data_IF_638058355518
#
_entry.id   IF_638058355518
#
_cell.length_a   1.000
_cell.length_b   1.000
_cell.length_c   1.000
_cell.angle_alpha   90.00
_cell.angle_beta   90.00
_cell.angle_gamma   90.00
#
_symmetry.space_group_name_H-M   'P 1'
#
loop_
_entity.id
_entity.type
_entity.pdbx_description
1 polymer ?
#
# COMPACT_ATOMS: atom_id res chain seq x y z
N UNK A 1 17.37 -56.98 10.76
CA UNK A 1 16.26 -57.76 9.64
C UNK A 1 14.77 -57.24 9.74
N UNK A 2 14.15 -56.29 9.35
CA UNK A 2 13.47 -56.16 7.57
C UNK A 2 12.75 -57.54 7.15
N UNK A 3 11.84 -57.84 6.82
CA UNK A 3 11.35 -57.25 5.40
C UNK A 3 9.84 -57.05 5.23
N UNK A 4 9.53 -56.04 4.75
CA UNK A 4 8.57 -55.65 3.56
C UNK A 4 7.07 -55.95 3.57
N UNK A 5 5.84 -55.02 3.68
CA UNK A 5 5.06 -54.98 2.19
C UNK A 5 5.46 -55.40 1.17
N UNK A 6 4.65 -55.97 -0.13
CA UNK A 6 3.93 -54.66 -0.50
C UNK A 6 2.43 -56.08 -1.88
N UNK A 7 1.99 -54.36 -2.09
CA UNK A 7 1.73 -54.67 -3.82
C UNK A 7 -0.38 -55.47 -3.82
N UNK A 8 -0.79 -54.17 -4.97
CA UNK A 8 -1.80 -54.35 -5.94
C UNK A 8 -2.15 -53.11 -5.99
N UNK A 9 -1.41 -52.49 -7.41
CA UNK A 9 -1.79 -52.53 -8.47
C UNK A 9 -2.87 -52.56 -9.23
N UNK A 10 -3.56 -51.47 -10.17
CA UNK A 10 -2.91 -51.35 -11.28
C UNK A 10 -3.49 -49.98 -12.10
N UNK A 11 -3.09 -48.94 -12.75
CA UNK A 11 -2.10 -48.59 -13.81
C UNK A 11 -3.40 -48.07 -15.35
N UNK A 12 -4.22 -47.12 -15.41
CA UNK A 12 -3.59 -47.12 -16.91
C UNK A 12 -2.56 -45.86 -17.21
N UNK A 13 -1.76 -45.77 -17.75
CA UNK A 13 -0.61 -45.10 -18.49
C UNK A 13 -1.16 -44.99 -20.03
N UNK A 14 -0.44 -43.04 -20.06
CA UNK A 14 -0.58 -42.70 -21.58
C UNK A 14 0.34 -41.49 -21.05
N UNK A 15 1.85 -41.82 -21.43
CA UNK A 15 2.66 -41.36 -22.14
C UNK A 15 2.57 -40.18 -23.29
N UNK A 16 3.36 -39.04 -22.71
CA UNK A 16 4.70 -38.32 -23.52
C UNK A 16 4.67 -37.97 -24.78
N UNK A 17 4.50 -36.13 -24.63
CA UNK A 17 4.68 -35.35 -26.19
C UNK A 17 4.78 -33.96 -25.37
N UNK A 18 5.36 -32.95 -24.97
CA UNK A 18 6.84 -33.20 -25.20
C UNK A 18 7.25 -31.73 -25.04
N UNK A 19 7.28 -30.87 -23.84
CA UNK A 19 8.39 -29.84 -23.71
C UNK A 19 8.47 -29.59 -22.28
N UNK A 20 9.28 -29.43 -21.81
CA UNK A 20 9.52 -28.68 -20.31
C UNK A 20 10.03 -27.43 -21.31
N UNK A 21 9.26 -26.11 -21.12
CA UNK A 21 9.95 -24.99 -21.00
C UNK A 21 9.74 -24.27 -19.54
N UNK A 22 11.06 -24.80 -19.08
CA UNK A 22 11.74 -23.67 -18.30
C UNK A 22 11.49 -22.22 -17.94
N UNK A 23 9.81 -22.15 -17.24
CA UNK A 23 9.45 -20.47 -16.95
C UNK A 23 10.51 -19.99 -16.21
N UNK A 24 11.37 -19.29 -16.66
CA UNK A 24 12.30 -17.93 -16.14
C UNK A 24 10.68 -16.91 -16.08
N UNK A 25 10.30 -16.79 -14.50
CA UNK A 25 9.46 -15.84 -14.22
C UNK A 25 10.40 -14.89 -14.08
N UNK A 26 10.46 -14.03 -15.79
CA UNK A 26 10.56 -12.68 -15.93
C UNK A 26 9.39 -11.79 -15.15
N UNK A 27 10.05 -11.17 -14.01
CA UNK A 27 8.88 -10.03 -13.11
C UNK A 27 9.35 -9.12 -14.40
N UNK A 28 7.93 -8.97 -15.01
CA UNK A 28 7.64 -7.93 -15.38
C UNK A 28 7.57 -6.72 -15.03
N UNK A 29 8.64 -5.55 -14.82
CA UNK A 29 8.62 -4.26 -14.40
C UNK A 29 8.05 -3.61 -15.24
N UNK A 30 6.82 -3.14 -15.04
CA UNK A 30 5.38 -2.67 -15.73
C UNK A 30 6.20 -0.89 -15.81
N UNK A 31 7.09 0.04 -16.29
CA UNK A 31 6.85 1.25 -16.36
C UNK A 31 5.61 1.54 -16.55
N UNK A 32 5.14 2.21 -15.63
CA UNK A 32 4.18 3.16 -15.68
C UNK A 32 4.18 4.61 -16.43
N UNK A 33 3.36 4.86 -17.76
CA UNK A 33 3.29 6.16 -18.21
C UNK A 33 2.92 7.50 -17.93
N UNK A 34 2.92 8.38 -17.62
CA UNK A 34 1.99 9.51 -16.73
C UNK A 34 0.98 9.17 -16.94
N UNK A 35 0.06 9.05 -15.74
CA UNK A 35 -2.14 9.02 -16.20
C UNK A 35 -2.44 10.09 -17.13
N UNK A 36 -3.30 9.74 -17.53
CA UNK A 36 -3.92 10.48 -18.89
C UNK A 36 -5.51 11.03 -17.72
N UNK A 37 -5.23 12.46 -17.11
CA UNK A 37 -6.19 12.25 -16.34
C UNK A 37 -7.05 13.82 -17.60
N UNK A 38 -6.65 13.75 -18.85
CA UNK A 38 -7.66 14.27 -19.77
C UNK A 38 -9.32 14.72 -20.02
N UNK A 39 -9.71 12.80 -19.05
CA UNK A 39 -11.18 12.91 -19.32
C UNK A 39 -11.21 12.40 -17.86
N UNK A 40 -12.45 12.77 -17.79
CA UNK A 40 -13.21 12.50 -16.38
C UNK A 40 -13.87 11.47 -16.36
N UNK A 41 -13.36 10.79 -15.03
CA UNK A 41 -13.75 9.10 -14.98
C UNK A 41 -12.94 7.83 -15.40
N UNK A 42 -11.64 8.92 -15.84
CA UNK A 42 -10.55 7.98 -15.79
C UNK A 42 -10.15 7.39 -15.01
N UNK A 43 -10.05 5.91 -14.82
CA UNK A 43 -9.23 5.42 -13.94
C UNK A 43 -8.15 5.29 -13.41
N UNK A 44 -7.69 5.41 -12.07
CA UNK A 44 -6.71 6.06 -11.26
C UNK A 44 -6.74 7.48 -11.34
N UNK A 45 -7.45 8.43 -11.65
CA UNK A 45 -7.56 9.89 -11.78
C UNK A 45 -8.75 10.48 -10.39
N UNK A 46 -10.09 9.43 -9.92
CA UNK A 46 -10.16 9.96 -8.52
C UNK A 46 -11.19 10.99 -8.78
N UNK A 47 -11.77 11.10 -9.88
CA UNK A 47 -12.84 11.68 -10.31
C UNK A 47 -14.06 11.34 -11.17
N UNK A 48 -15.37 11.59 -10.89
CA UNK A 48 -16.45 11.08 -11.68
C UNK A 48 -17.32 12.03 -12.47
N UNK A 49 -17.99 12.11 -12.85
CA UNK A 49 -19.30 12.65 -13.92
C UNK A 49 -20.44 13.02 -13.36
N UNK A 50 -20.95 13.90 -12.69
CA UNK A 50 -22.41 13.92 -12.10
C UNK A 50 -22.77 15.31 -12.79
N UNK A 51 -23.91 14.94 -13.57
CA UNK A 51 -24.96 15.93 -14.71
C UNK A 51 -23.36 15.72 -15.42
N UNK A 52 -23.68 17.46 -15.99
CA UNK A 52 -22.67 18.15 -16.79
C UNK A 52 -21.39 18.77 -16.06
N UNK A 53 -20.86 18.27 -14.85
CA UNK A 53 -19.71 18.61 -14.26
C UNK A 53 -18.83 17.65 -14.11
N UNK A 54 -17.60 17.60 -13.75
CA UNK A 54 -16.42 16.78 -13.18
C UNK A 54 -16.51 17.02 -12.25
N UNK A 55 -16.28 16.08 -10.82
CA UNK A 55 -16.28 15.92 -9.62
C UNK A 55 -15.22 14.90 -9.33
N UNK A 56 -14.23 15.46 -8.12
CA UNK A 56 -13.63 14.75 -7.46
C UNK A 56 -14.51 13.62 -6.46
N UNK A 57 -13.88 12.31 -6.22
CA UNK A 57 -14.80 11.58 -4.94
C UNK A 57 -14.50 12.04 -4.12
N UNK A 58 -15.51 12.03 -2.73
CA UNK A 58 -14.79 11.95 -1.62
C UNK A 58 -13.71 11.74 -0.95
N UNK A 59 -13.28 12.75 -0.51
CA UNK A 59 -11.95 12.79 0.12
C UNK A 59 -11.10 12.90 -0.62
N UNK A 60 -10.89 13.16 -1.83
CA UNK A 60 -9.81 13.86 -3.35
C UNK A 60 -10.65 15.57 -3.33
N UNK A 61 -9.27 16.17 -3.91
CA UNK A 61 -9.71 17.69 -4.55
C UNK A 61 -8.77 17.71 -5.73
N UNK A 62 -9.03 18.83 -6.50
CA UNK A 62 -8.36 18.39 -7.67
C UNK A 62 -6.20 18.75 -8.02
N UNK A 63 -6.09 18.17 -8.26
CA UNK A 63 -4.53 18.34 -8.07
C UNK A 63 -4.29 19.74 -8.59
N UNK A 64 -4.90 20.56 -9.30
CA UNK A 64 -4.43 21.97 -9.81
C UNK A 64 -5.85 22.35 -10.76
N UNK A 65 -5.72 24.23 -10.90
CA UNK A 65 -6.44 24.44 -11.30
C UNK A 65 -6.74 24.56 -13.06
N UNK A 66 -6.30 23.37 -13.68
CA UNK A 66 -6.36 23.15 -15.04
C UNK A 66 -7.57 22.34 -15.84
N UNK A 67 -8.71 23.36 -15.49
CA UNK A 67 -9.87 22.52 -16.35
C UNK A 67 -9.92 21.37 -17.00
N UNK A 68 -8.77 21.23 -17.66
CA UNK A 68 -8.78 19.89 -18.99
C UNK A 68 -8.28 19.08 -17.84
N UNK A 69 -8.15 19.08 -17.00
CA UNK A 69 -7.22 17.67 -15.89
C UNK A 69 -8.02 18.02 -14.98
N UNK A 70 -8.29 16.66 -14.79
CA UNK A 70 -9.86 15.71 -14.20
C UNK A 70 -8.70 15.28 -12.87
N UNK A 71 -7.46 15.23 -12.75
CA UNK A 71 -6.72 14.19 -11.73
C UNK A 71 -7.17 15.41 -10.30
N UNK A 72 -7.33 14.06 -9.21
CA UNK A 72 -7.95 14.33 -8.12
C UNK A 72 -6.84 13.97 -7.09
N UNK A 73 -6.30 14.67 -6.12
CA UNK A 73 -5.03 14.46 -5.29
C UNK A 73 -5.98 14.25 -4.13
N UNK A 74 -5.58 13.02 -3.48
CA UNK A 74 -6.12 12.57 -2.01
C UNK A 74 -5.87 13.65 -0.76
N UNK A 75 -6.69 14.07 0.02
CA UNK A 75 -7.24 15.32 0.83
C UNK A 75 -6.27 14.17 2.41
N UNK A 76 -5.44 14.36 2.57
CA UNK A 76 -4.78 13.81 4.12
C UNK A 76 -6.16 13.71 4.72
N UNK A 77 -6.01 12.48 5.43
CA UNK A 77 -7.35 12.28 6.35
C UNK A 77 -5.84 13.09 8.21
N UNK A 78 -6.83 13.39 9.14
CA UNK A 78 -6.59 14.27 10.29
C UNK A 78 -6.65 13.21 11.10
N UNK A 79 -5.62 13.20 11.74
CA UNK A 79 -5.81 12.39 13.50
C UNK A 79 -6.61 12.97 14.31
N UNK A 80 -7.19 12.02 14.73
CA UNK A 80 -8.62 12.64 15.81
C UNK A 80 -8.95 11.77 17.09
N UNK A 81 -9.88 12.38 18.12
CA UNK A 81 -9.94 11.52 19.15
C UNK A 81 -11.73 10.31 18.90
N UNK A 82 -12.50 9.78 19.11
CA UNK A 82 -12.92 9.08 19.31
C UNK A 82 -14.61 10.26 18.49
N UNK A 83 -14.33 10.85 18.77
CA UNK A 83 -15.48 11.51 18.39
C UNK A 83 -15.10 13.07 17.43
N UNK A 84 -13.76 13.07 17.02
CA UNK A 84 -13.46 13.64 16.13
C UNK A 84 -13.81 15.60 16.20
N UNK A 85 -13.36 15.56 17.53
CA UNK A 85 -13.37 16.79 18.12
C UNK A 85 -14.98 17.78 18.71
N UNK A 86 -15.78 16.37 18.25
CA UNK A 86 -17.37 16.79 18.60
C UNK A 86 -17.61 18.16 17.69
N UNK A 87 -16.81 18.20 16.19
CA UNK A 87 -17.60 19.15 14.93
C UNK A 87 -18.44 18.53 14.09
N UNK A 88 -19.23 19.31 13.74
CA UNK A 88 -20.29 19.24 12.85
C UNK A 88 -19.96 18.72 11.55
N UNK A 89 -20.73 17.31 10.97
CA UNK A 89 -19.65 17.70 9.51
C UNK A 89 -18.83 16.35 9.15
N UNK A 90 -17.97 16.19 10.39
CA UNK A 90 -17.34 15.09 10.68
C UNK A 90 -17.35 13.75 11.17
N UNK A 91 -16.99 12.42 10.98
CA UNK A 91 -17.00 11.10 11.31
C UNK A 91 -16.02 10.17 11.52
N UNK A 92 -15.70 9.51 12.35
CA UNK A 92 -14.30 8.71 12.72
C UNK A 92 -14.74 7.30 11.99
N UNK A 93 -13.88 7.27 10.93
CA UNK A 93 -13.87 6.10 10.06
C UNK A 93 -12.55 5.45 10.58
N UNK A 94 -12.25 4.12 11.10
CA UNK A 94 -11.06 3.41 11.55
C UNK A 94 -10.62 4.56 12.74
N UNK A 95 -9.58 4.96 12.77
CA UNK A 95 -8.73 5.38 13.94
C UNK A 95 -8.35 7.08 13.29
N UNK A 96 -9.37 7.91 12.40
CA UNK A 96 -9.28 8.69 11.35
C UNK A 96 -10.16 9.61 11.12
N UNK A 97 -10.10 10.82 11.24
CA UNK A 97 -11.63 11.85 11.05
C UNK A 97 -11.51 11.83 9.63
N UNK A 98 -12.47 11.98 8.97
CA UNK A 98 -12.86 12.14 7.40
C UNK A 98 -14.30 13.30 7.31
N UNK A 99 -14.24 13.82 6.71
CA UNK A 99 -15.63 14.90 6.49
C UNK A 99 -16.70 14.10 5.82
N UNK A 100 -17.65 14.37 6.20
CA UNK A 100 -19.06 14.10 5.87
C UNK A 100 -19.22 14.37 4.19
N UNK A 101 -19.57 13.24 3.44
CA UNK A 101 -19.86 13.97 1.74
C UNK A 101 -20.56 14.83 1.56
N UNK A 102 -19.98 15.87 0.66
CA UNK A 102 -20.27 17.17 0.85
C UNK A 102 -19.68 18.33 1.45
N UNK A 103 -18.87 17.85 1.92
CA UNK A 103 -17.88 18.68 2.87
C UNK A 103 -16.54 18.61 3.19
N UNK A 104 -15.30 19.51 3.10
CA UNK A 104 -14.47 19.15 2.99
C UNK A 104 -13.52 20.15 4.36
N UNK A 105 -11.87 19.91 4.76
CA UNK A 105 -11.28 20.39 5.47
C UNK A 105 -11.57 22.21 4.98
N UNK A 106 -12.12 22.73 6.28
CA UNK A 106 -12.21 24.41 5.82
C UNK A 106 -10.59 24.88 6.07
N UNK A 107 -9.61 24.31 6.76
CA UNK A 107 -7.98 24.50 6.47
C UNK A 107 -7.29 23.11 6.48
N UNK A 108 -6.96 22.51 4.91
CA UNK A 108 -6.40 21.21 4.88
C UNK A 108 -5.06 21.52 5.41
N UNK A 109 -4.44 22.57 5.59
CA UNK A 109 -3.20 22.52 6.14
C UNK A 109 -3.03 22.59 7.62
N UNK A 110 -4.27 22.65 8.76
CA UNK A 110 -3.85 22.78 9.88
C UNK A 110 -4.63 21.31 10.68
N UNK A 111 -3.76 20.53 10.69
CA UNK A 111 -3.97 19.20 11.09
C UNK A 111 -4.71 19.32 12.42
N UNK A 112 -4.98 20.26 13.25
CA UNK A 112 -5.89 20.63 14.87
C UNK A 112 -7.33 20.89 14.71
N UNK A 113 -7.08 21.99 13.30
CA UNK A 113 -8.25 21.98 12.47
C UNK A 113 -9.03 20.91 12.05
N UNK A 114 -10.06 20.54 12.69
CA UNK A 114 -10.91 19.55 12.27
C UNK A 114 -12.36 20.13 11.83
N UNK A 115 -12.13 21.14 11.37
CA UNK A 115 -14.07 21.67 10.97
C UNK A 115 -14.04 21.50 9.78
N UNK A 116 -15.19 20.95 8.87
CA UNK A 116 -15.81 20.83 7.77
C UNK A 116 -16.59 21.83 7.35
N UNK A 117 -16.16 22.26 5.79
CA UNK A 117 -16.64 23.58 5.39
C UNK A 117 -17.63 22.56 4.10
N UNK A 118 -18.81 23.10 3.31
CA UNK A 118 -19.28 22.59 2.12
C UNK A 118 -18.01 23.18 1.30
N UNK A 119 -18.42 21.60 0.30
CA UNK A 119 -17.77 21.63 -0.57
C UNK A 119 -18.27 21.06 -1.86
N UNK A 120 -18.32 22.84 -3.15
CA UNK A 120 -19.16 22.62 -4.03
C UNK A 120 -18.58 21.82 -5.38
N UNK A 121 -17.27 20.88 -4.83
CA UNK A 121 -16.70 20.24 -5.73
C UNK A 121 -17.00 18.83 -5.73
N UNK A 122 -17.43 18.08 -4.76
CA UNK A 122 -17.93 17.23 -4.53
C UNK A 122 -19.28 16.55 -4.89
N UNK A 123 -19.27 15.28 -5.11
CA UNK A 123 -20.57 14.31 -5.60
C UNK A 123 -21.33 14.05 -4.46
N UNK A 124 -22.06 15.26 -4.10
CA UNK A 124 -23.70 15.68 -3.19
C UNK A 124 -24.59 14.30 -3.87
N UNK A 125 -24.47 13.20 -3.30
CA UNK A 125 -26.12 11.89 -2.79
C UNK A 125 -26.52 13.25 -1.62
N UNK A 126 -27.32 13.79 -2.20
CA UNK A 126 -28.05 14.91 -1.14
C UNK A 126 -28.66 14.37 -0.27
N UNK A 127 -28.64 15.12 1.16
CA UNK A 127 -29.69 15.64 2.00
C UNK A 127 -29.57 17.06 2.15
N UNK A 128 -29.91 18.26 1.53
CA UNK A 128 -29.98 19.45 1.88
C UNK A 128 -30.49 20.03 2.83
N UNK A 129 -29.59 20.77 3.81
CA UNK A 129 -30.11 21.81 4.93
C UNK A 129 -29.46 22.93 4.86
N UNK A 130 -29.55 24.06 4.03
CA UNK A 130 -29.63 25.10 4.01
C UNK A 130 -29.98 25.48 5.82
N UNK A 131 -28.65 26.05 6.82
CA UNK A 131 -28.93 27.22 7.70
C UNK A 131 -27.93 28.35 7.76
N UNK A 132 -28.44 29.09 7.77
CA UNK A 132 -27.36 30.23 7.96
C UNK A 132 -27.41 30.94 9.12
N UNK A 133 -26.33 31.02 9.93
CA UNK A 133 -25.95 32.12 10.69
C UNK A 133 -25.15 32.49 11.31
N UNK A 134 -23.96 33.51 10.83
CA UNK A 134 -23.46 34.16 11.33
C UNK A 134 -22.78 34.32 12.85
N UNK A 135 -21.73 35.11 13.32
CA UNK A 135 -21.08 35.89 13.90
C UNK A 135 -19.97 35.74 14.93
N UNK A 136 -18.65 35.79 14.98
CA UNK A 136 -17.57 36.77 15.26
C UNK A 136 -17.12 36.01 16.64
N UNK A 137 -15.51 36.30 16.54
CA UNK A 137 -14.11 37.04 17.63
C UNK A 137 -14.40 36.20 18.27
N UNK A 138 -12.60 35.83 18.13
CA UNK A 138 -11.75 35.43 19.57
C UNK A 138 -10.28 35.16 19.41
N UNK A 139 -9.83 36.33 19.93
CA UNK A 139 -8.11 36.42 19.52
C UNK A 139 -7.45 36.02 20.49
N UNK A 140 -5.76 35.98 19.92
CA UNK A 140 -4.73 35.59 21.00
C UNK A 140 -4.47 34.35 21.51
N UNK A 141 -3.18 34.25 21.94
CA UNK A 141 -2.63 34.05 21.77
C UNK A 141 -0.98 33.09 21.23
N UNK A 142 0.33 33.75 20.53
CA UNK A 142 1.22 32.73 20.54
C UNK A 142 1.78 32.15 21.31
N UNK A 143 2.33 30.64 22.10
CA UNK A 143 3.41 31.08 23.40
C UNK A 143 4.36 30.03 22.62
N UNK A 144 6.00 30.54 21.94
CA UNK A 144 6.50 29.65 21.48
C UNK A 144 7.43 28.75 23.02
N UNK A 145 7.02 27.34 23.26
CA UNK A 145 8.14 26.92 24.19
C UNK A 145 8.81 25.88 23.48
N UNK A 146 10.19 26.31 23.30
CA UNK A 146 11.15 25.42 22.86
C UNK A 146 11.14 24.68 24.14
N UNK A 147 11.31 23.19 23.39
CA UNK A 147 11.61 22.30 24.48
C UNK A 147 12.66 21.13 24.00
N UNK A 148 14.00 21.57 24.51
CA UNK A 148 15.25 20.68 24.37
C UNK A 148 15.11 19.24 24.92
N UNK A 149 14.82 18.64 24.57
CA UNK A 149 14.85 17.07 25.04
C UNK A 149 15.72 15.97 24.04
N UNK A 150 17.00 16.10 23.81
CA UNK A 150 17.51 15.48 22.74
C UNK A 150 16.96 13.72 23.35
N UNK A 151 16.24 13.26 21.85
CA UNK A 151 15.97 12.31 21.33
C UNK A 151 16.97 10.87 21.41
N UNK A 152 17.50 9.51 21.31
CA UNK A 152 18.19 8.94 20.98
C UNK A 152 17.76 8.88 19.64
N UNK A 153 18.92 8.84 18.83
CA UNK A 153 18.02 8.23 17.03
C UNK A 153 17.86 6.73 17.28
N UNK A 154 16.75 6.64 16.10
CA UNK A 154 16.91 5.45 15.73
C UNK A 154 15.49 4.14 16.09
N UNK A 155 14.23 4.54 16.75
CA UNK A 155 13.24 3.21 16.92
C UNK A 155 12.30 3.60 15.66
N UNK A 156 12.56 2.42 15.17
CA UNK A 156 11.47 2.02 13.99
C UNK A 156 10.29 2.13 14.43
N UNK A 157 9.45 3.38 13.87
CA UNK A 157 8.31 3.21 13.95
C UNK A 157 7.26 2.38 13.21
N UNK A 158 6.61 1.24 14.53
CA UNK A 158 5.60 0.63 13.84
C UNK A 158 4.13 1.12 13.23
N UNK A 159 3.98 1.14 11.99
CA UNK A 159 2.92 1.94 11.91
C UNK A 159 2.56 0.82 10.52
N UNK A 160 1.43 0.14 10.51
CA UNK A 160 0.73 -0.48 9.28
C UNK A 160 0.52 0.46 8.11
N UNK A 161 0.43 -0.22 6.92
CA UNK A 161 0.06 0.48 6.08
C UNK A 161 -1.51 1.12 5.95
N UNK A 162 -1.54 2.10 5.54
CA UNK A 162 -3.17 2.67 5.45
C UNK A 162 -3.84 1.96 4.79
N UNK A 163 -5.05 1.47 4.99
CA UNK A 163 -6.36 0.54 3.86
C UNK A 163 -6.40 2.18 2.85
N UNK A 164 -6.68 1.58 2.06
CA UNK A 164 -7.09 2.73 0.99
C UNK A 164 -9.26 2.96 1.01
N UNK A 165 -9.76 2.18 2.07
CA UNK A 165 -11.03 2.20 1.67
C UNK A 165 -11.54 1.60 0.47
N UNK A 166 -11.47 0.90 -0.47
CA UNK A 166 -11.89 -0.28 -1.75
C UNK A 166 -12.11 -1.34 -0.86
N UNK A 167 -14.01 -1.45 -0.73
CA UNK A 167 -14.52 -2.76 -0.69
C UNK A 167 -15.15 -2.58 -2.00
N UNK A 168 -15.36 -4.24 -2.24
CA UNK A 168 -15.99 -5.33 -3.33
C UNK A 168 -17.63 -4.80 -3.64
N UNK A 169 -17.82 -4.70 -4.74
CA UNK A 169 -19.47 -4.47 -4.94
C UNK A 169 -20.21 -5.67 -4.01
N UNK A 170 -21.42 -5.45 -3.35
CA UNK A 170 -22.18 -6.72 -2.93
C UNK A 170 -22.68 -7.76 -4.19
N UNK A 171 -23.08 -6.30 -5.35
CA UNK A 171 -23.53 -7.25 -6.41
C UNK A 171 -22.30 -8.63 -6.94
N UNK A 172 -21.19 -8.13 -7.04
CA UNK A 172 -20.01 -9.12 -8.09
C UNK A 172 -19.93 -9.88 -7.74
N UNK A 173 -20.26 -10.33 -6.06
CA UNK A 173 -19.81 -12.14 -5.83
C UNK A 173 -21.05 -12.71 -6.29
N UNK A 174 -21.41 -13.22 -7.90
CA UNK A 174 -21.98 -13.53 -8.37
C UNK A 174 -22.13 -15.20 -8.08
N UNK A 175 -20.77 -15.89 -7.73
CA UNK A 175 -20.07 -17.05 -7.70
C UNK A 175 -18.69 -17.24 -6.44
N UNK A 176 -19.29 -18.25 -5.92
CA UNK A 176 -18.45 -18.52 -4.82
C UNK A 176 -17.18 -19.25 -5.52
N UNK A 177 -15.76 -18.75 -5.19
CA UNK A 177 -14.57 -18.19 -5.51
C UNK A 177 -13.97 -17.41 -6.02
N UNK A 178 -15.15 -16.17 -6.43
CA UNK A 178 -14.18 -15.23 -7.34
C UNK A 178 -13.71 -14.36 -5.58
N UNK A 179 -12.65 -13.73 -6.42
CA UNK A 179 -11.95 -13.40 -5.50
C UNK A 179 -11.72 -11.29 -5.89
N UNK A 180 -11.33 -10.55 -4.78
CA UNK A 180 -11.18 -9.86 -4.90
C UNK A 180 -9.83 -8.91 -4.05
N UNK A 181 -8.93 -7.94 -4.32
CA UNK A 181 -7.85 -7.18 -4.13
C UNK A 181 -8.38 -6.09 -4.17
N UNK A 182 -8.19 -4.87 -2.88
CA UNK A 182 -8.44 -3.15 -2.59
C UNK A 182 -7.55 -2.49 -3.52
N UNK A 183 -6.35 -3.47 -3.96
CA UNK A 183 -5.80 -2.74 -4.31
C UNK A 183 -4.84 -2.62 -5.93
N UNK A 184 -5.14 -2.31 -6.88
CA UNK A 184 -4.49 -2.43 -8.02
C UNK A 184 -2.87 -2.72 -8.16
N UNK A 185 -2.38 -2.97 -9.78
CA UNK A 185 -1.14 -3.11 -9.53
C UNK A 185 -0.07 -1.56 -9.58
N UNK A 186 -1.08 -0.98 -9.70
CA UNK A 186 0.00 0.95 -9.44
C UNK A 186 -0.32 1.31 -8.13
N UNK A 187 -1.12 0.66 -6.90
CA UNK A 187 -1.22 1.27 -6.00
C UNK A 187 -0.19 0.49 -5.01
N UNK A 188 -0.03 -0.97 -5.57
CA UNK A 188 1.01 -2.12 -4.91
C UNK A 188 -0.03 -2.46 -3.67
N UNK A 189 1.38 -3.10 -2.90
CA UNK A 189 0.71 -4.33 -2.01
C UNK A 189 -0.05 -3.83 -0.80
N UNK A 190 0.59 -2.03 -0.20
CA UNK A 190 0.48 -1.50 1.17
C UNK A 190 -0.70 -1.19 1.31
N UNK A 191 -1.21 -1.76 2.87
CA UNK A 191 -2.68 -1.78 3.32
C UNK A 191 -3.93 -2.34 2.25
N UNK A 192 -3.45 -3.08 1.87
CA UNK A 192 -4.55 -4.02 1.11
C UNK A 192 -5.37 -5.01 1.53
N UNK A 193 -6.65 -5.23 1.09
CA UNK A 193 -7.39 -6.35 1.86
C UNK A 193 -7.69 -6.81 0.59
N UNK A 194 -7.72 -8.34 0.52
CA UNK A 194 -8.37 -9.37 0.39
C UNK A 194 -9.66 -9.95 0.26
N UNK A 195 -10.40 -10.38 -0.58
CA UNK A 195 -12.06 -10.82 -0.12
C UNK A 195 -12.19 -11.81 -1.29
N UNK A 196 -12.96 -12.85 -0.61
CA UNK A 196 -13.67 -14.66 -1.42
C UNK A 196 -15.02 -14.51 -1.49
N UNK A 197 -15.43 -14.50 -1.96
CA UNK A 197 -16.88 -14.55 -2.65
C UNK A 197 -17.04 -15.89 -2.28
N UNK A 198 -17.92 -16.27 -0.73
CA UNK A 198 -18.79 -16.73 -0.16
C UNK A 198 -20.00 -17.57 0.53
N UNK A 199 -20.51 -18.42 -0.86
CA UNK A 199 -22.38 -17.94 -0.41
C UNK A 199 -23.08 -17.09 -1.04
N UNK A 200 -22.42 -16.15 -2.23
CA UNK A 200 -22.90 -14.92 -2.60
C UNK A 200 -22.62 -13.63 -1.85
N UNK A 201 -21.56 -13.85 -0.84
CA UNK A 201 -21.21 -12.78 0.36
C UNK A 201 -19.74 -12.85 0.00
N UNK A 202 -19.13 -11.69 -0.34
CA UNK A 202 -17.89 -11.55 0.61
C UNK A 202 -17.28 -11.18 1.41
N UNK A 203 -16.37 -12.10 1.80
CA UNK A 203 -15.57 -12.40 3.30
C UNK A 203 -14.41 -12.02 2.74
N UNK A 204 -13.74 -10.85 4.21
CA UNK A 204 -12.50 -10.37 3.85
C UNK A 204 -12.13 -11.90 4.84
N UNK A 205 -10.57 -11.78 3.67
CA UNK A 205 -9.38 -12.88 4.57
C UNK A 205 -8.34 -12.09 4.79
N UNK A 206 -8.01 -12.50 5.78
CA UNK A 206 -6.65 -11.58 6.86
C UNK A 206 -5.74 -12.70 6.80
N UNK A 207 -5.51 -14.17 6.50
CA UNK A 207 -4.88 -14.92 6.01
C UNK A 207 -4.23 -15.55 5.50
N UNK A 208 -5.27 -16.00 4.12
CA UNK A 208 -5.22 -16.19 2.70
C UNK A 208 -3.97 -16.10 2.13
N UNK A 209 -3.26 -14.53 2.32
CA UNK A 209 -2.02 -13.92 1.85
C UNK A 209 -0.78 -14.70 2.16
N UNK A 210 -0.85 -14.36 3.59
CA UNK A 210 0.60 -15.18 4.18
C UNK A 210 0.33 -16.70 4.30
N UNK A 211 -0.49 -17.38 4.08
CA UNK A 211 -1.06 -18.99 3.78
C UNK A 211 -0.20 -19.39 2.39
N UNK A 212 -1.19 -17.84 0.92
CA UNK A 212 -0.32 -18.70 0.17
C UNK A 212 1.31 -18.42 0.13
N UNK A 213 1.65 -17.21 0.61
CA UNK A 213 3.12 -16.94 0.39
C UNK A 213 3.89 -18.00 1.52
N UNK A 214 3.48 -18.54 1.69
CA UNK A 214 4.12 -19.44 2.91
C UNK A 214 4.00 -21.05 2.49
N UNK A 215 3.07 -21.24 1.40
CA UNK A 215 3.01 -22.08 0.85
C UNK A 215 4.60 -22.09 -0.48
N UNK A 216 4.48 -21.21 -0.98
CA UNK A 216 5.78 -20.83 -1.89
C UNK A 216 7.11 -20.39 -1.30
N UNK A 217 7.12 -21.13 -0.04
CA UNK A 217 8.48 -20.75 0.70
C UNK A 217 8.42 -19.23 1.00
N UNK A 218 8.05 -18.80 1.44
CA UNK A 218 7.72 -17.30 1.32
C UNK A 218 7.59 -16.93 3.17
N UNK A 219 7.68 -15.61 3.70
CA UNK A 219 7.54 -15.63 5.55
C UNK A 219 6.02 -14.75 5.65
N UNK A 220 5.60 -14.28 4.78
CA UNK A 220 4.59 -13.65 5.18
C UNK A 220 4.26 -12.73 3.44
N UNK A 221 2.94 -11.91 3.54
CA UNK A 221 2.54 -11.76 2.65
C UNK A 221 2.46 -9.79 2.56
N UNK A 222 3.06 -9.01 1.79
CA UNK A 222 2.99 -7.28 1.86
C UNK A 222 1.46 -7.11 2.10
N UNK A 223 1.01 -7.76 1.23
CA UNK A 223 -0.76 -7.88 0.67
C UNK A 223 -0.79 -8.34 -0.79
N UNK A 224 -2.14 -8.06 -1.30
CA UNK A 224 -3.01 -8.81 -2.54
C UNK A 224 -2.35 -7.43 -3.45
N UNK A 225 -2.38 -7.66 -5.32
CA UNK A 225 -2.39 -6.40 -6.29
C UNK A 225 -3.94 -7.70 -7.07
N UNK A 226 -4.38 -6.13 -7.52
CA UNK A 226 -5.28 -6.99 -9.28
C UNK A 226 -4.46 -6.42 -10.40
N UNK A 227 -3.89 -7.03 -10.95
CA UNK A 227 -3.00 -6.80 -12.25
C UNK A 227 -4.16 -6.58 -13.88
N UNK A 228 -5.49 -6.71 -13.56
CA UNK A 228 -6.82 -6.55 -13.93
C UNK A 228 -6.74 -7.73 -14.96
N UNK A 229 -5.86 -8.69 -14.62
CA UNK A 229 -5.90 -10.23 -15.28
C UNK A 229 -6.14 -11.21 -13.82
N UNK A 230 -5.41 -10.63 -12.96
CA UNK A 230 -5.55 -11.79 -11.42
C UNK A 230 -5.22 -10.81 -10.24
N UNK A 231 -5.59 -11.24 -9.48
CA UNK A 231 -5.36 -11.22 -8.08
C UNK A 231 -3.86 -11.89 -7.80
N UNK A 232 -2.79 -11.33 -7.26
CA UNK A 232 -1.84 -11.71 -6.94
C UNK A 232 -1.33 -11.13 -5.14
N UNK A 233 -0.78 -11.92 -4.50
CA UNK A 233 -0.41 -11.49 -3.63
C UNK A 233 1.18 -11.38 -3.54
N UNK A 234 1.66 -10.20 -2.93
CA UNK A 234 3.10 -9.81 -2.72
C UNK A 234 3.64 -10.41 -1.56
N UNK A 235 4.62 -11.46 -1.93
CA UNK A 235 5.12 -12.33 -0.83
C UNK A 235 6.66 -11.65 -0.36
N UNK A 236 6.83 -11.85 1.06
CA UNK A 236 7.92 -11.20 1.70
C UNK A 236 8.97 -12.45 2.56
N UNK A 237 10.22 -12.44 2.50
CA UNK A 237 10.83 -12.71 3.30
C UNK A 237 11.44 -11.82 4.59
N UNK A 238 11.76 -12.29 5.75
CA UNK A 238 12.06 -11.56 7.11
C UNK A 238 10.77 -11.53 8.11
N UNK A 239 10.72 -10.42 9.18
CA UNK A 239 10.04 -10.39 10.26
C UNK A 239 8.22 -10.04 10.08
N UNK A 240 8.50 -9.51 8.87
CA UNK A 240 6.77 -9.28 8.15
C UNK A 240 6.07 -7.93 9.33
N UNK A 241 6.81 -8.00 10.21
CA UNK A 241 6.16 -6.74 11.32
C UNK A 241 5.49 -5.44 10.73
N UNK A 242 4.91 -4.44 11.50
CA UNK A 242 5.01 -3.47 10.98
C UNK A 242 5.99 -1.90 11.34
N UNK A 243 6.24 -1.32 9.69
CA UNK A 243 7.64 0.07 9.75
C UNK A 243 6.95 0.73 9.32
N UNK A 244 7.62 1.59 9.35
CA UNK A 244 7.49 3.18 8.71
C UNK A 244 9.01 4.11 8.60
N UNK A 245 9.53 4.01 7.07
CA UNK A 245 10.25 5.17 6.56
C UNK A 245 11.58 3.94 6.53
N UNK A 246 12.86 4.36 6.10
CA UNK A 246 13.90 3.90 5.82
C UNK A 246 14.88 3.86 7.01
N UNK A 247 14.47 4.74 8.18
CA UNK A 247 15.12 4.93 9.36
C UNK A 247 14.91 3.28 9.98
N UNK A 248 14.36 2.47 9.13
CA UNK A 248 13.99 1.03 9.91
C UNK A 248 14.79 0.02 9.23
N UNK A 249 15.91 0.45 7.97
CA UNK A 249 16.27 -0.12 7.51
C UNK A 249 17.92 -0.60 8.35
N UNK A 250 18.01 -2.06 8.35
CA UNK A 250 19.02 -2.39 9.35
C UNK A 250 19.52 -3.73 8.54
N UNK A 251 21.42 -4.12 9.20
CA UNK A 251 21.61 -4.96 8.82
C UNK A 251 21.85 -6.02 10.00
N UNK A 252 21.13 -6.95 9.46
CA UNK A 252 20.68 -8.53 10.11
C UNK A 252 22.26 -9.38 10.00
N UNK A 253 23.38 -8.75 10.14
CA UNK A 253 24.64 -9.44 9.88
C UNK A 253 25.31 -8.69 8.64
N UNK A 254 26.27 -8.97 8.33
CA UNK A 254 27.49 -8.76 7.00
C UNK A 254 26.72 -8.81 5.59
N UNK A 255 25.33 -10.21 5.35
CA UNK A 255 25.03 -10.38 3.99
C UNK A 255 23.16 -10.18 4.09
N UNK A 256 22.88 -9.88 5.29
CA UNK A 256 21.00 -9.45 4.98
C UNK A 256 20.71 -8.52 5.65
N UNK A 257 19.97 -7.47 4.53
CA UNK A 257 19.21 -6.42 4.94
C UNK A 257 18.11 -6.69 5.46
N UNK A 258 17.13 -6.11 6.50
CA UNK A 258 16.40 -5.67 6.53
C UNK A 258 15.73 -4.32 6.27
N UNK A 259 14.79 -4.25 5.13
CA UNK A 259 14.45 -2.88 4.77
C UNK A 259 12.43 -2.66 5.13
N UNK A 260 12.02 -1.74 5.26
CA UNK A 260 10.48 -1.12 5.30
C UNK A 260 10.45 -1.25 3.87
N UNK A 261 9.20 -1.99 3.67
CA UNK A 261 8.75 -1.72 2.46
C UNK A 261 7.35 -1.91 2.66
N UNK A 262 6.28 -1.38 2.11
CA UNK A 262 5.09 -1.75 1.99
C UNK A 262 4.54 -2.05 3.27
N UNK A 263 5.05 -0.74 4.11
CA UNK A 263 4.58 -1.05 6.08
C UNK A 263 4.89 -1.84 6.30
N UNK A 264 5.90 -3.19 6.07
CA UNK A 264 6.41 -3.97 6.64
C UNK A 264 7.90 -4.13 6.38
N UNK A 265 8.34 -5.04 7.31
CA UNK A 265 9.82 -5.11 7.35
C UNK A 265 10.05 -6.89 6.80
N UNK A 266 10.73 -6.32 5.74
CA UNK A 266 11.15 -7.49 5.18
C UNK A 266 12.62 -7.29 5.24
N UNK A 267 13.24 -8.64 4.42
CA UNK A 267 14.95 -9.07 4.55
C UNK A 267 14.85 -9.23 3.22
N UNK A 268 16.53 -9.24 2.93
CA UNK A 268 16.64 -9.96 1.59
C UNK A 268 18.91 -9.91 1.63
N UNK A 269 18.88 -10.63 0.84
CA UNK A 269 20.41 -10.82 0.91
C UNK A 269 21.16 -10.04 0.25
N UNK A 270 22.23 -9.40 0.36
CA UNK A 270 22.96 -7.88 -0.34
C UNK A 270 23.38 -8.50 -1.44
N UNK A 271 23.98 -10.23 -1.68
CA UNK A 271 25.03 -11.03 -2.54
C UNK A 271 23.97 -11.04 -3.56
N UNK A 272 23.10 -11.79 -3.10
CA UNK A 272 21.84 -11.25 -4.24
C UNK A 272 21.26 -10.90 -4.57
N UNK A 273 20.96 -9.26 -4.32
CA UNK A 273 20.76 -8.58 -4.19
C UNK A 273 21.72 -7.74 -5.89
N UNK A 274 23.35 -7.86 -5.05
CA UNK A 274 24.33 -7.21 -6.10
C UNK A 274 24.47 -8.23 -7.16
N UNK A 275 24.39 -9.57 -7.03
CA UNK A 275 24.84 -10.73 -7.97
C UNK A 275 23.87 -11.54 -9.43
N UNK A 276 22.55 -10.55 -8.79
CA UNK A 276 21.89 -11.93 -9.70
C UNK A 276 20.51 -10.28 -10.13
N UNK A 277 20.31 -10.06 -8.90
CA UNK A 277 19.20 -8.42 -9.63
C UNK A 277 20.01 -7.20 -10.12
N UNK A 278 21.05 -7.00 -9.39
CA UNK A 278 21.90 -5.62 -10.08
C UNK A 278 21.54 -4.54 -9.44
N UNK A 279 22.03 -3.66 -9.21
CA UNK A 279 21.55 -2.40 -9.18
C UNK A 279 21.46 -1.49 -10.63
N UNK A 280 20.60 -0.95 -11.01
CA UNK A 280 20.30 -0.60 -12.09
C UNK A 280 20.81 -0.78 -13.11
N UNK A 281 20.41 -2.53 -13.17
CA UNK A 281 20.63 -3.52 -13.99
C UNK A 281 22.34 -4.02 -14.48
N UNK A 282 23.06 -3.65 -13.19
CA UNK A 282 24.12 -3.68 -13.57
C UNK A 282 24.68 -4.90 -11.54
N UNK A 283 25.28 -5.96 -12.35
CA UNK A 283 25.11 -7.36 -11.53
C UNK A 283 26.77 -6.68 -11.20
N UNK A 284 26.94 -7.26 -9.99
CA UNK A 284 28.60 -7.29 -9.15
C UNK A 284 29.02 -8.46 -8.74
N UNK A 285 29.99 -8.54 -8.30
CA UNK A 285 30.46 -9.95 -7.66
C UNK A 285 30.63 -10.13 -6.42
N UNK A 286 30.15 -8.91 -5.23
CA UNK A 286 29.98 -9.33 -4.11
C UNK A 286 28.75 -8.11 -3.79
N UNK A 287 27.87 -8.42 -2.61
CA UNK A 287 27.08 -7.61 -1.94
C UNK A 287 27.29 -7.69 -0.68
N UNK A 288 27.41 -6.91 0.18
CA UNK A 288 27.45 -6.54 1.44
C UNK A 288 26.79 -5.59 2.40
N UNK A 289 26.11 -6.25 3.60
CA UNK A 289 24.78 -5.28 4.01
C UNK A 289 26.01 -4.10 4.99
N UNK A 290 25.88 -2.51 4.86
CA UNK A 290 26.93 -2.09 5.40
C UNK A 290 25.78 -0.68 6.20
N UNK A 291 25.69 -0.18 7.45
CA UNK A 291 25.49 0.66 8.20
C UNK A 291 26.10 2.28 8.06
N UNK A 292 25.79 2.89 6.99
CA UNK A 292 26.11 4.33 7.17
C UNK A 292 25.43 5.60 8.26
N UNK A 293 25.41 6.38 8.67
CA UNK A 293 24.98 7.63 9.27
C UNK A 293 23.78 6.82 9.90
N UNK A 294 23.37 5.36 10.43
CA UNK A 294 22.06 5.19 10.90
C UNK A 294 21.27 4.55 10.03
N UNK A 295 21.76 4.77 8.35
CA UNK A 295 20.63 3.97 7.40
C UNK A 295 21.68 2.32 6.97
N UNK A 296 20.67 1.72 6.73
CA UNK A 296 21.43 0.28 6.13
C UNK A 296 21.25 0.43 4.91
N UNK A 297 22.22 0.08 4.13
CA UNK A 297 22.28 -0.50 2.21
C UNK A 297 22.97 -1.68 2.17
N UNK A 298 22.98 -2.11 0.71
CA UNK A 298 23.64 -3.39 0.16
C UNK A 298 24.72 -2.39 -0.14
N UNK A 299 26.06 -2.30 -0.59
CA UNK A 299 27.09 -2.04 -0.48
C UNK A 299 27.89 -3.32 -2.16
N UNK A 300 27.77 -2.96 -3.14
CA UNK A 300 27.72 -3.60 -4.56
C UNK A 300 28.99 -3.46 -4.73
N UNK A 301 30.02 -4.62 -4.58
CA UNK A 301 31.39 -4.30 -5.52
C UNK A 301 32.07 -5.52 -6.45
N UNK A 302 32.56 -5.30 -7.15
CA UNK A 302 33.48 -5.78 -8.53
C UNK A 302 35.32 -6.41 -7.24
N UNK A 303 35.52 -7.25 -7.79
CA UNK A 303 36.33 -7.86 -7.79
C UNK A 303 37.92 -7.10 -7.88
N UNK A 304 38.81 -6.28 -7.06
CA UNK A 304 39.32 -5.59 -7.11
C UNK A 304 39.24 -4.26 -7.36
N UNK A 305 38.00 -3.53 -7.08
CA UNK A 305 37.32 -2.26 -6.29
C UNK A 305 38.26 -1.32 -5.17
N UNK A 306 38.34 -0.62 -5.10
CA UNK A 306 38.91 0.17 -4.39
C UNK A 306 38.15 0.24 -3.41
N UNK A 307 38.48 -0.09 -1.84
CA UNK A 307 37.53 0.06 -1.06
C UNK A 307 36.09 -1.30 -0.69
N UNK A 308 36.17 -2.36 -1.51
CA UNK A 308 35.35 -3.53 -1.43
C UNK A 308 36.33 -4.47 -0.37
N UNK A 309 36.14 -5.09 0.39
CA UNK A 309 36.39 -5.87 1.56
C UNK A 309 36.21 -7.45 0.58
N UNK A 310 37.46 -7.77 1.19
CA UNK A 310 38.54 -9.23 0.57
C UNK A 310 37.75 -10.05 0.90
#
# INVERSE_FOLDING_TARGET
MSIFNPLQKLLWTATLGGLATVGLGLGCVITVGPLDCSECGNTGCNSQQVGDKCLCDPGYEFANDDPNDFDCDRIPPKGGDANCGGESNVHLEGDVCVCDNGFNWCNPNDLDDLSCCPDDNQATSGVGTSDDTGTEEGTESADTTADETGDPPGMCEQVDAPWNGVEPDAGDCTEDGLVFCSNNDQEGPAGSRYWECLGGEWVESTTAGNESCQFDGFEFAYGCVDDGASVNFVCGVGPGTACSGPECDACAGDDVIEFCADGKLGSDSCSRICTEDGIDGITFDTGICVSDGGVADCFCCDEGDEGCPL
#
